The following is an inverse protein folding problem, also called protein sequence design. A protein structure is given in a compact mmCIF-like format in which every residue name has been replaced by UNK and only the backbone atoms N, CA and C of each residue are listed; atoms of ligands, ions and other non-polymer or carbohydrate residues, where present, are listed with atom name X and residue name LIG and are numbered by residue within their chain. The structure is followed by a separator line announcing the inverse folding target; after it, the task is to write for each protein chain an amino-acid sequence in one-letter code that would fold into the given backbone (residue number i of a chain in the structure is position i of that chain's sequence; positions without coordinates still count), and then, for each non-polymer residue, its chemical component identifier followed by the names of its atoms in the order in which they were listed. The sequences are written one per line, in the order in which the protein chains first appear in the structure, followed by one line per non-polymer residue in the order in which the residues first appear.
data_IF_317803744593
#
_entry.id   IF_317803744593
#
_cell.length_a   1.000
_cell.length_b   1.000
_cell.length_c   1.000
_cell.angle_alpha   90.00
_cell.angle_beta   90.00
_cell.angle_gamma   90.00
#
_symmetry.space_group_name_H-M   'P 1'
#
loop_
_entity.id
_entity.type
_entity.pdbx_description
1 polymer ?
#
# COMPACT_ATOMS: atom_id res chain seq x y z
N UNK A 1 -25.73 -5.20 -19.24
CA UNK A 1 -25.53 -3.62 -19.14
C UNK A 1 -25.14 -2.94 -17.86
N UNK A 2 -23.36 -3.24 -17.77
CA UNK A 2 -22.86 -2.67 -16.59
C UNK A 2 -22.85 -1.15 -17.28
N UNK A 3 -23.42 -0.49 -15.58
CA UNK A 3 -23.65 1.19 -15.83
C UNK A 3 -22.23 1.31 -15.29
N UNK A 4 -21.15 1.71 -16.25
CA UNK A 4 -19.88 2.68 -15.97
C UNK A 4 -20.22 3.70 -15.25
N UNK A 5 -19.76 4.11 -13.76
CA UNK A 5 -20.05 5.20 -13.22
C UNK A 5 -19.04 6.31 -14.33
N UNK A 6 -19.80 7.61 -14.28
CA UNK A 6 -19.03 8.48 -15.24
C UNK A 6 -17.42 8.92 -14.23
N UNK A 7 -16.43 9.02 -15.11
CA UNK A 7 -15.06 9.36 -14.12
C UNK A 7 -14.64 10.65 -13.27
N UNK A 8 -14.56 10.63 -12.31
CA UNK A 8 -14.93 11.75 -10.99
C UNK A 8 -14.35 12.90 -11.12
N UNK A 9 -14.87 14.03 -11.53
CA UNK A 9 -14.23 15.46 -11.48
C UNK A 9 -13.02 15.82 -11.34
N UNK A 10 -12.29 16.90 -11.92
CA UNK A 10 -11.22 17.25 -11.02
C UNK A 10 -11.23 17.60 -9.63
N UNK A 11 -12.49 18.57 -9.04
CA UNK A 11 -13.25 18.97 -8.22
C UNK A 11 -12.93 17.31 -6.70
N UNK A 12 -13.55 16.78 -7.61
CA UNK A 12 -14.26 15.75 -6.88
C UNK A 12 -12.54 14.77 -6.51
N UNK A 13 -11.72 14.55 -7.12
CA UNK A 13 -10.43 14.38 -7.41
C UNK A 13 -9.65 15.41 -6.10
N UNK A 14 -9.81 16.79 -6.17
CA UNK A 14 -9.27 17.81 -5.57
C UNK A 14 -9.49 17.19 -3.71
N UNK A 15 -11.45 17.25 -3.98
CA UNK A 15 -11.55 16.89 -2.62
C UNK A 15 -10.73 15.91 -1.64
N UNK A 16 -10.92 14.52 -2.52
CA UNK A 16 -10.70 13.44 -2.23
C UNK A 16 -8.87 13.65 -1.78
N UNK A 17 -7.78 14.01 -2.67
CA UNK A 17 -6.60 14.56 -1.89
C UNK A 17 -6.53 15.15 -0.82
N UNK A 18 -7.22 16.01 -0.78
CA UNK A 18 -7.18 16.80 0.41
C UNK A 18 -7.55 16.23 1.48
N UNK A 19 -8.79 14.98 1.31
CA UNK A 19 -9.06 14.15 2.36
C UNK A 19 -8.22 12.91 2.69
N UNK A 20 -7.30 12.44 1.74
CA UNK A 20 -6.19 11.38 1.94
C UNK A 20 -5.13 12.59 2.36
N UNK A 21 -4.70 13.65 2.05
CA UNK A 21 -3.63 14.45 2.87
C UNK A 21 -3.84 14.69 4.55
N UNK A 22 -4.82 15.03 4.43
CA UNK A 22 -5.19 15.08 5.83
C UNK A 22 -5.36 13.70 6.89
N UNK A 23 -5.89 12.71 5.97
CA UNK A 23 -5.90 11.39 6.89
C UNK A 23 -4.12 10.92 7.28
N UNK A 24 -3.46 11.23 6.22
CA UNK A 24 -1.70 11.10 5.95
C UNK A 24 -1.30 11.49 7.37
N UNK A 25 -1.22 13.17 7.20
CA UNK A 25 -0.61 14.07 7.98
C UNK A 25 -1.17 13.41 9.43
N UNK A 26 -2.34 12.78 9.95
CA UNK A 26 -2.88 12.49 11.30
C UNK A 26 -2.24 11.03 11.30
N UNK A 27 -2.00 9.62 10.66
CA UNK A 27 -1.09 8.70 10.75
C UNK A 27 0.58 9.47 11.23
N UNK A 28 0.87 9.95 10.38
CA UNK A 28 2.36 10.23 10.74
C UNK A 28 2.52 11.17 12.37
N UNK A 29 2.00 11.84 12.65
CA UNK A 29 1.41 12.50 14.36
C UNK A 29 1.25 10.92 15.04
N UNK A 30 0.47 10.35 14.59
CA UNK A 30 0.69 8.91 15.61
C UNK A 30 1.68 8.51 15.68
N UNK A 31 1.87 8.08 14.80
CA UNK A 31 3.59 7.15 14.26
C UNK A 31 4.69 7.78 15.51
N UNK A 32 4.75 9.50 15.20
CA UNK A 32 6.18 9.96 15.78
C UNK A 32 5.54 10.12 17.49
N UNK A 33 4.61 10.36 17.66
CA UNK A 33 4.32 9.87 19.20
C UNK A 33 4.59 8.68 19.78
N UNK A 34 3.90 7.49 18.77
CA UNK A 34 4.16 6.45 19.41
C UNK A 34 5.69 6.10 19.11
N UNK A 35 6.92 6.32 18.50
CA UNK A 35 8.35 6.27 18.50
C UNK A 35 8.70 7.11 19.78
N UNK A 36 8.26 7.92 19.94
CA UNK A 36 8.61 9.32 20.93
C UNK A 36 8.32 8.36 22.50
N UNK A 37 7.17 7.25 22.28
CA UNK A 37 6.98 6.87 23.71
C UNK A 37 7.46 5.28 23.31
N UNK A 38 7.86 4.86 22.59
CA UNK A 38 8.92 3.77 22.50
C UNK A 38 10.40 4.12 22.74
N UNK A 39 10.78 5.13 22.41
CA UNK A 39 12.34 5.58 23.07
C UNK A 39 12.31 5.48 24.49
N UNK A 40 11.14 6.66 25.11
CA UNK A 40 11.09 6.91 26.41
C UNK A 40 10.91 5.89 27.15
N UNK A 41 10.45 4.85 27.04
CA UNK A 41 10.25 3.77 27.35
C UNK A 41 11.85 2.82 27.53
N UNK A 42 12.75 3.56 26.82
CA UNK A 42 14.12 2.54 26.90
C UNK A 42 13.97 1.05 26.98
N UNK A 43 13.23 0.46 26.38
CA UNK A 43 12.96 -0.49 25.89
C UNK A 43 13.71 -0.66 24.35
N UNK A 44 13.70 0.36 23.09
CA UNK A 44 13.88 0.54 22.16
C UNK A 44 14.62 1.72 22.06
N UNK A 45 16.12 1.65 21.28
CA UNK A 45 16.78 2.60 20.73
C UNK A 45 16.72 3.14 19.67
N UNK A 46 16.85 4.29 18.80
CA UNK A 46 16.89 4.85 17.71
C UNK A 46 17.48 4.01 17.11
N UNK A 47 18.54 3.58 16.78
CA UNK A 47 19.41 2.87 15.99
C UNK A 47 18.57 1.57 15.66
N UNK A 48 17.83 0.90 16.44
CA UNK A 48 16.95 -0.28 16.41
C UNK A 48 15.58 0.11 15.94
N UNK A 49 14.97 1.15 16.07
CA UNK A 49 13.35 1.48 15.39
C UNK A 49 14.25 1.51 13.77
N UNK A 50 15.68 2.20 13.09
CA UNK A 50 15.93 2.28 12.04
C UNK A 50 16.20 1.14 11.27
N UNK A 51 16.61 0.04 12.00
CA UNK A 51 17.47 -1.13 11.72
C UNK A 51 15.74 -1.95 11.68
N UNK A 52 14.97 -1.76 12.02
CA UNK A 52 13.87 -2.09 12.55
C UNK A 52 12.76 -1.95 11.21
N UNK A 53 12.82 -0.93 10.89
CA UNK A 53 12.59 0.46 9.45
C UNK A 53 12.87 -0.28 8.04
N UNK A 54 14.21 -0.51 8.32
CA UNK A 54 14.67 -0.67 7.13
C UNK A 54 14.34 -2.43 7.11
N UNK A 55 14.76 -3.59 8.11
CA UNK A 55 14.16 -4.70 7.62
C UNK A 55 12.35 -4.52 7.09
N UNK A 56 11.74 -3.44 7.93
CA UNK A 56 9.99 -3.91 7.61
C UNK A 56 9.97 -3.87 6.01
N UNK A 57 10.87 -2.77 5.68
CA UNK A 57 11.30 -2.65 3.90
C UNK A 57 11.58 -3.58 2.91
N UNK A 58 12.53 -4.17 3.47
CA UNK A 58 13.50 -5.53 2.47
C UNK A 58 12.58 -6.59 2.78
N UNK A 59 11.47 -7.08 3.44
CA UNK A 59 10.56 -7.96 3.25
C UNK A 59 10.07 -8.87 1.90
N UNK A 60 9.96 -7.69 0.90
CA UNK A 60 9.92 -8.00 -0.20
C UNK A 60 10.89 -7.84 -1.33
N UNK A 61 11.80 -7.51 -0.94
CA UNK A 61 13.36 -7.71 -1.29
C UNK A 61 13.62 -6.52 -2.10
N UNK A 62 13.16 -5.43 -1.87
CA UNK A 62 13.20 -4.19 -2.37
C UNK A 62 13.06 -3.13 -1.35
N UNK A 63 14.07 -2.13 -1.28
CA UNK A 63 14.60 -1.06 -0.58
C UNK A 63 13.45 0.24 -0.91
N UNK A 64 12.02 0.60 -0.98
CA UNK A 64 11.81 1.25 -1.71
C UNK A 64 10.48 2.23 -0.12
N UNK A 65 10.87 1.58 0.57
CA UNK A 65 9.60 2.35 1.83
C UNK A 65 8.20 1.75 1.74
N UNK A 66 8.48 0.67 1.14
CA UNK A 66 6.75 -0.15 1.50
C UNK A 66 7.10 -1.36 2.19
N UNK A 67 5.79 -1.83 2.97
CA UNK A 67 5.87 -3.14 3.75
C UNK A 67 6.05 -4.68 3.03
N UNK A 68 5.29 -4.07 2.07
CA UNK A 68 5.08 -5.32 0.86
C UNK A 68 4.58 -4.70 -0.43
N UNK A 69 5.35 -5.22 -1.72
CA UNK A 69 5.72 -4.64 -3.01
C UNK A 69 4.16 -5.60 -3.51
N UNK A 70 3.32 -5.14 -4.03
CA UNK A 70 2.06 -5.89 -4.44
C UNK A 70 2.44 -6.93 -5.52
N UNK A 71 2.33 -8.06 -5.29
CA UNK A 71 2.72 -9.27 -5.97
C UNK A 71 1.76 -9.06 -7.29
N UNK A 72 2.46 -8.88 -8.46
CA UNK A 72 2.69 -8.71 -9.56
C UNK A 72 1.83 -10.43 -10.06
N UNK A 73 0.13 -10.33 -10.17
CA UNK A 73 -0.56 -11.59 -11.07
C UNK A 73 -0.64 -11.56 -12.46
N UNK A 74 -0.65 -12.71 -13.59
CA UNK A 74 -0.55 -12.42 -14.83
C UNK A 74 -2.28 -13.66 -14.77
N UNK A 75 -3.12 -13.11 -15.60
CA UNK A 75 -3.84 -13.79 -16.07
C UNK A 75 -3.46 -14.79 -16.92
N UNK A 76 -4.02 -16.14 -16.92
CA UNK A 76 -3.43 -17.44 -17.40
C UNK A 76 -4.19 -17.50 -18.79
N UNK A 77 -5.26 -16.69 -18.85
CA UNK A 77 -6.44 -16.56 -19.86
C UNK A 77 -6.42 -15.41 -20.72
N UNK A 78 -6.26 -14.39 -20.40
CA UNK A 78 -6.20 -13.20 -20.98
C UNK A 78 -4.88 -12.31 -21.02
N UNK A 79 -3.79 -12.96 -20.51
CA UNK A 79 -2.54 -12.32 -20.45
C UNK A 79 -2.34 -10.62 -19.87
N UNK A 80 -3.25 -10.65 -19.04
CA UNK A 80 -3.52 -9.21 -18.48
C UNK A 80 -2.45 -9.23 -16.88
N UNK A 81 -1.86 -8.24 -16.80
CA UNK A 81 -0.99 -7.78 -15.47
C UNK A 81 -1.85 -7.62 -14.74
N UNK A 82 -1.67 -7.83 -13.41
CA UNK A 82 -2.32 -7.00 -12.72
C UNK A 82 -1.86 -6.70 -10.83
N UNK A 83 -1.96 -5.85 -10.20
CA UNK A 83 -1.38 -5.63 -9.13
C UNK A 83 -2.24 -5.72 -7.79
N UNK A 84 -1.46 -6.87 -7.02
CA UNK A 84 -1.95 -7.18 -5.09
C UNK A 84 -2.23 -8.91 -5.46
N UNK A 85 -3.19 -9.30 -4.14
CA UNK A 85 -4.09 -10.87 -4.35
C UNK A 85 -4.88 -10.48 -4.98
N UNK A 86 -5.52 -10.36 -5.62
CA UNK A 86 -7.02 -10.58 -6.19
C UNK A 86 -7.21 -11.89 -6.58
N UNK A 87 -8.44 -12.63 -6.29
CA UNK A 87 -9.13 -13.67 -6.28
C UNK A 87 -9.14 -13.99 -8.09
N UNK A 88 -9.77 -12.83 -8.81
CA UNK A 88 -10.07 -12.98 -10.13
C UNK A 88 -9.32 -12.31 -10.71
N UNK A 89 -9.28 -12.10 -11.93
CA UNK A 89 -8.84 -11.03 -12.83
C UNK A 89 -9.96 -9.71 -13.55
N UNK A 90 -9.09 -8.58 -12.96
CA UNK A 90 -9.82 -7.45 -12.96
C UNK A 90 -10.46 -7.44 -14.22
N UNK A 91 -10.29 -7.75 -15.70
CA UNK A 91 -10.09 -7.50 -16.96
C UNK A 91 -11.60 -8.92 -17.23
N UNK A 92 -11.00 -9.71 -16.81
CA UNK A 92 -11.79 -11.09 -17.76
C UNK A 92 -12.28 -12.16 -16.58
N UNK A 93 -12.35 -11.77 -15.25
CA UNK A 93 -12.84 -12.21 -14.34
C UNK A 93 -12.72 -13.92 -14.22
N UNK A 94 -11.92 -14.17 -14.62
CA UNK A 94 -11.41 -15.41 -14.45
C UNK A 94 -10.75 -15.86 -13.26
N UNK A 95 -10.49 -17.37 -12.22
CA UNK A 95 -9.60 -17.40 -11.44
C UNK A 95 -8.34 -18.03 -11.72
N UNK A 96 -7.98 -18.02 -12.77
CA UNK A 96 -6.31 -18.39 -13.03
C UNK A 96 -5.59 -17.23 -13.33
N UNK A 97 -5.26 -16.83 -12.53
CA UNK A 97 -4.20 -15.83 -11.80
C UNK A 97 -3.08 -16.73 -11.37
N UNK A 98 -2.01 -16.16 -11.68
CA UNK A 98 -1.06 -16.67 -11.68
C UNK A 98 0.03 -15.75 -11.16
N UNK A 99 0.64 -15.78 -10.66
CA UNK A 99 2.11 -15.40 -9.94
C UNK A 99 3.44 -14.96 -11.18
N UNK A 100 3.43 -13.25 -11.52
CA UNK A 100 4.11 -13.24 -12.73
C UNK A 100 5.83 -13.40 -12.52
#
# INVERSE_FOLDING_TARGET
MERSSPPPSPEELAIRLDAVDTRLQQVVLRVEALFELLLASGHVGQAELEAKLREIDLRDGVEDGRNVAPVVQVCGKCSHRQLGQQRFCARCGSDALQAA
#
